data_IF_632026436096
#
_entry.id   IF_632026436096
#
_cell.length_a   1.000
_cell.length_b   1.000
_cell.length_c   1.000
_cell.angle_alpha   90.00
_cell.angle_beta   90.00
_cell.angle_gamma   90.00
#
_symmetry.space_group_name_H-M   'P 1'
#
loop_
_entity.id
_entity.type
_entity.pdbx_description
1 polymer ?
#
# COMPACT_ATOMS: atom_id res chain seq x y z
N UNK A 1 -6.14 -29.12 -15.05
CA UNK A 1 -7.48 -28.29 -14.89
C UNK A 1 -6.86 -26.86 -15.64
N UNK A 2 -7.57 -26.30 -16.93
CA UNK A 2 -7.37 -25.25 -17.39
C UNK A 2 -7.95 -24.30 -16.43
N UNK A 3 -6.72 -23.51 -16.35
CA UNK A 3 -7.44 -21.60 -15.60
C UNK A 3 -8.53 -21.41 -16.13
N UNK A 4 -9.58 -21.73 -16.82
CA UNK A 4 -10.85 -21.26 -17.05
C UNK A 4 -11.35 -19.72 -16.45
N UNK A 5 -9.98 -18.84 -16.35
CA UNK A 5 -10.88 -17.32 -15.84
C UNK A 5 -11.79 -16.97 -14.63
N UNK A 6 -11.97 -18.05 -14.12
CA UNK A 6 -13.02 -17.75 -12.99
C UNK A 6 -14.30 -17.60 -13.89
N UNK A 7 -14.64 -17.89 -15.32
CA UNK A 7 -15.99 -18.11 -16.37
C UNK A 7 -17.07 -18.79 -15.94
N UNK A 8 -18.06 -18.51 -15.27
CA UNK A 8 -19.27 -19.69 -15.05
C UNK A 8 -19.45 -20.39 -15.86
N UNK A 9 -19.87 -19.19 -17.28
CA UNK A 9 -20.69 -19.77 -18.63
C UNK A 9 -19.82 -20.90 -19.01
N UNK A 10 -18.19 -20.63 -19.25
CA UNK A 10 -17.25 -21.69 -19.64
C UNK A 10 -17.35 -22.53 -19.21
N UNK A 11 -17.00 -22.64 -18.05
CA UNK A 11 -17.20 -23.79 -16.93
C UNK A 11 -18.81 -24.79 -16.62
N UNK A 12 -19.64 -24.32 -17.24
CA UNK A 12 -21.18 -24.90 -17.55
C UNK A 12 -20.92 -25.59 -18.91
N UNK A 13 -20.46 -25.06 -19.99
CA UNK A 13 -20.79 -25.30 -21.42
C UNK A 13 -19.83 -26.51 -21.54
N UNK A 14 -18.27 -26.73 -20.84
CA UNK A 14 -17.84 -27.56 -20.80
C UNK A 14 -18.52 -28.50 -19.58
N UNK A 15 -18.65 -28.74 -18.61
CA UNK A 15 -19.21 -29.79 -18.03
C UNK A 15 -20.63 -30.05 -18.75
N UNK A 16 -21.51 -29.64 -19.47
CA UNK A 16 -22.63 -29.95 -20.41
C UNK A 16 -21.92 -30.90 -21.45
N UNK A 17 -20.52 -30.49 -21.93
CA UNK A 17 -20.17 -30.82 -22.88
C UNK A 17 -19.49 -32.23 -22.46
N UNK A 18 -19.23 -32.72 -21.23
CA UNK A 18 -18.89 -34.00 -20.30
C UNK A 18 -19.62 -34.48 -19.91
N UNK A 19 -20.87 -34.34 -19.92
CA UNK A 19 -21.95 -35.02 -19.55
C UNK A 19 -22.88 -35.64 -20.66
N UNK A 20 -22.68 -34.80 -21.62
CA UNK A 20 -23.04 -35.03 -22.84
C UNK A 20 -22.16 -36.79 -23.65
N UNK A 21 -20.90 -36.13 -23.19
CA UNK A 21 -19.91 -37.10 -24.00
C UNK A 21 -20.38 -38.14 -23.19
N UNK A 22 -20.35 -38.68 -21.71
CA UNK A 22 -20.74 -39.88 -20.92
C UNK A 22 -22.19 -40.52 -21.38
N UNK A 23 -22.92 -40.16 -21.26
CA UNK A 23 -24.18 -40.28 -22.24
C UNK A 23 -24.08 -40.95 -23.94
N UNK A 24 -23.05 -40.44 -24.64
CA UNK A 24 -23.13 -41.19 -25.72
C UNK A 24 -22.41 -42.95 -25.63
N UNK A 25 -21.40 -42.62 -24.60
CA UNK A 25 -20.86 -44.00 -24.14
C UNK A 25 -21.76 -45.00 -23.07
N UNK A 26 -22.95 -44.55 -22.40
CA UNK A 26 -24.13 -44.75 -22.31
C UNK A 26 -23.56 -44.92 -20.85
N UNK A 27 -22.99 -44.49 -19.93
CA UNK A 27 -22.58 -44.09 -19.00
C UNK A 27 -23.00 -42.59 -17.82
N UNK A 28 -23.55 -42.84 -16.49
CA UNK A 28 -24.61 -41.43 -16.25
C UNK A 28 -23.45 -41.35 -14.95
N UNK A 29 -23.28 -40.24 -14.54
CA UNK A 29 -22.26 -39.79 -13.68
C UNK A 29 -22.88 -39.28 -12.75
N UNK A 30 -23.39 -40.40 -11.26
CA UNK A 30 -24.42 -39.69 -10.49
C UNK A 30 -23.53 -38.53 -9.42
N UNK A 31 -22.16 -38.17 -9.53
CA UNK A 31 -21.13 -37.45 -8.50
C UNK A 31 -21.18 -36.01 -9.50
N UNK A 32 -22.20 -35.98 -10.57
CA UNK A 32 -21.73 -34.68 -11.29
C UNK A 32 -22.21 -33.62 -10.67
N UNK A 33 -23.06 -33.69 -9.45
CA UNK A 33 -23.69 -32.10 -8.40
C UNK A 33 -22.54 -32.00 -7.69
N UNK A 34 -21.58 -32.79 -7.16
CA UNK A 34 -20.34 -32.88 -6.08
C UNK A 34 -19.72 -31.58 -6.93
N UNK A 35 -19.68 -32.51 -8.17
CA UNK A 35 -17.92 -31.74 -8.50
C UNK A 35 -18.60 -30.56 -9.42
N UNK A 36 -19.96 -30.66 -9.41
CA UNK A 36 -20.08 -28.81 -9.65
C UNK A 36 -19.99 -27.72 -8.74
N UNK A 37 -20.27 -28.36 -7.27
CA UNK A 37 -20.19 -27.58 -5.84
C UNK A 37 -18.78 -27.39 -5.80
N UNK A 38 -18.05 -28.69 -5.91
CA UNK A 38 -16.50 -28.59 -6.02
C UNK A 38 -15.97 -26.93 -6.93
N UNK A 39 -15.85 -27.31 -8.20
CA UNK A 39 -15.86 -26.59 -8.86
C UNK A 39 -16.16 -25.16 -8.89
N UNK A 40 -17.08 -24.82 -8.47
CA UNK A 40 -17.24 -23.37 -8.30
C UNK A 40 -17.03 -22.81 -7.12
N UNK A 41 -16.77 -23.17 -6.20
CA UNK A 41 -16.08 -23.35 -4.77
C UNK A 41 -14.72 -22.83 -5.33
N UNK A 42 -14.29 -23.11 -6.31
CA UNK A 42 -12.96 -22.53 -6.79
C UNK A 42 -12.37 -21.51 -7.26
N UNK A 43 -13.71 -20.31 -7.94
CA UNK A 43 -13.95 -19.44 -8.48
C UNK A 43 -13.32 -18.44 -7.80
N UNK A 44 -12.61 -17.20 -8.23
CA UNK A 44 -12.42 -15.84 -7.98
C UNK A 44 -12.97 -15.36 -6.62
N UNK A 45 -14.06 -15.19 -7.23
CA UNK A 45 -15.71 -14.23 -6.44
C UNK A 45 -15.78 -14.41 -5.28
N UNK A 46 -15.78 -14.19 -4.54
CA UNK A 46 -16.28 -14.34 -2.45
C UNK A 46 -17.75 -14.16 -2.40
N UNK A 47 -17.75 -13.66 -2.85
CA UNK A 47 -19.96 -13.41 -3.14
C UNK A 47 -20.43 -14.44 -4.07
N UNK A 48 -19.53 -14.88 -5.04
CA UNK A 48 -20.35 -16.26 -5.86
C UNK A 48 -19.67 -16.85 -4.70
N UNK A 49 -18.85 -17.57 -4.54
CA UNK A 49 -18.71 -18.62 -3.97
C UNK A 49 -19.45 -19.01 -2.55
N UNK A 50 -19.91 -17.62 -1.51
CA UNK A 50 -21.21 -17.64 -0.71
C UNK A 50 -22.51 -18.01 -1.01
N UNK A 51 -22.48 -17.38 -2.38
CA UNK A 51 -23.54 -17.80 -2.81
C UNK A 51 -24.13 -19.29 -3.17
N UNK A 52 -23.19 -20.32 -3.88
CA UNK A 52 -23.22 -21.54 -3.97
C UNK A 52 -23.27 -22.16 -2.46
N UNK A 53 -21.82 -21.77 -1.34
CA UNK A 53 -22.11 -22.62 -0.17
C UNK A 53 -23.65 -22.44 0.63
N UNK A 54 -24.52 -21.52 0.37
CA UNK A 54 -25.76 -21.57 0.54
C UNK A 54 -26.77 -22.25 0.01
N UNK A 55 -26.53 -23.03 -1.48
CA UNK A 55 -27.27 -23.58 -2.37
C UNK A 55 -26.66 -25.04 -1.89
N UNK A 56 -25.29 -25.34 -1.39
CA UNK A 56 -24.88 -26.74 -1.16
C UNK A 56 -25.60 -26.69 0.80
N UNK A 57 -25.55 -25.95 1.45
CA UNK A 57 -26.07 -26.13 2.71
C UNK A 57 -27.78 -26.44 2.64
N UNK A 58 -28.13 -25.46 1.71
CA UNK A 58 -29.86 -26.24 1.20
C UNK A 58 -30.24 -27.36 0.64
N UNK A 59 -29.24 -28.02 -0.13
CA UNK A 59 -29.19 -29.51 -0.87
C UNK A 59 -28.72 -30.36 0.20
N UNK A 60 -27.81 -29.94 1.35
CA UNK A 60 -27.59 -31.21 2.08
C UNK A 60 -28.26 -31.35 3.55
N UNK A 61 -28.95 -30.38 3.34
CA UNK A 61 -30.65 -30.31 4.47
C UNK A 61 -31.25 -31.04 3.70
N UNK A 62 -31.87 -31.32 2.55
CA UNK A 62 -32.70 -31.77 1.40
C UNK A 62 -34.08 -30.64 1.76
N UNK A 63 -33.18 -29.46 1.97
CA UNK A 63 -34.89 -28.55 1.65
C UNK A 63 -35.49 -28.26 0.71
N UNK A 64 -34.42 -27.87 -0.13
CA UNK A 64 -34.11 -27.71 -2.10
C UNK A 64 -34.04 -29.11 -2.35
N UNK A 65 -34.67 -29.27 -3.55
CA UNK A 65 -33.95 -30.21 -4.93
C UNK A 65 -33.71 -29.39 -5.65
N UNK A 66 -32.22 -30.06 -6.09
CA UNK A 66 -31.44 -28.98 -6.77
C UNK A 66 -30.92 -30.04 -7.67
N UNK A 67 -31.17 -29.66 -8.47
CA UNK A 67 -30.46 -31.13 -9.98
C UNK A 67 -29.34 -30.04 -10.22
N UNK A 68 -28.45 -30.70 -11.26
CA UNK A 68 -26.89 -30.66 -11.95
C UNK A 68 -27.99 -29.01 -12.94
N UNK A 69 -28.96 -29.03 -14.09
CA UNK A 69 -29.14 -28.03 -14.35
C UNK A 69 -29.95 -26.87 -14.14
N UNK A 70 -30.73 -27.05 -13.34
CA UNK A 70 -31.10 -26.07 -11.94
C UNK A 70 -29.87 -24.98 -11.30
N UNK A 71 -28.96 -25.95 -11.07
CA UNK A 71 -27.64 -25.54 -10.21
C UNK A 71 -26.35 -24.80 -11.26
N UNK A 72 -26.77 -25.35 -12.41
CA UNK A 72 -25.60 -24.49 -13.47
C UNK A 72 -26.56 -23.24 -13.91
N UNK A 73 -27.93 -23.42 -14.49
CA UNK A 73 -28.89 -22.71 -14.63
C UNK A 73 -28.83 -21.34 -13.78
N UNK A 74 -28.72 -21.51 -12.47
CA UNK A 74 -28.83 -20.74 -11.11
C UNK A 74 -27.52 -19.54 -11.28
N UNK A 75 -26.42 -20.63 -11.31
CA UNK A 75 -25.18 -20.01 -11.04
C UNK A 75 -24.79 -19.21 -12.50
N UNK A 76 -24.83 -19.67 -13.74
CA UNK A 76 -25.02 -18.38 -14.65
C UNK A 76 -25.76 -17.19 -14.89
N UNK A 77 -27.05 -17.10 -13.71
CA UNK A 77 -27.69 -15.98 -13.86
C UNK A 77 -27.33 -14.95 -13.01
N UNK A 78 -26.61 -16.02 -11.77
CA UNK A 78 -26.02 -14.85 -10.71
C UNK A 78 -24.89 -14.33 -11.35
N UNK A 79 -23.65 -15.20 -11.82
CA UNK A 79 -22.79 -14.70 -13.14
C UNK A 79 -22.86 -13.32 -14.11
N UNK A 80 -23.96 -13.80 -14.80
CA UNK A 80 -24.45 -12.69 -15.89
C UNK A 80 -24.63 -11.16 -15.11
N UNK A 81 -25.60 -11.35 -13.91
CA UNK A 81 -26.06 -10.57 -13.24
C UNK A 81 -25.01 -9.36 -12.40
N UNK A 82 -23.72 -10.23 -12.17
CA UNK A 82 -23.12 -9.70 -11.76
C UNK A 82 -21.79 -9.10 -12.75
N UNK A 83 -21.82 -9.49 -14.02
CA UNK A 83 -20.72 -9.07 -15.05
C UNK A 83 -21.22 -8.03 -15.19
N UNK A 84 -22.96 -7.73 -15.35
CA UNK A 84 -23.41 -6.60 -15.95
C UNK A 84 -23.64 -5.60 -14.83
N UNK A 85 -23.36 -5.59 -13.77
CA UNK A 85 -23.41 -4.94 -12.63
C UNK A 85 -21.82 -4.34 -12.06
N UNK A 86 -21.05 -4.85 -13.28
CA UNK A 86 -19.48 -4.67 -12.75
C UNK A 86 -19.30 -5.03 -11.28
N UNK A 87 -20.43 -5.74 -10.68
CA UNK A 87 -19.84 -6.32 -9.29
C UNK A 87 -18.78 -7.76 -9.49
N UNK A 88 -18.57 -8.31 -10.61
CA UNK A 88 -17.91 -9.61 -10.27
C UNK A 88 -15.78 -9.25 -10.06
N UNK A 89 -15.73 -10.78 -9.22
CA UNK A 89 -14.49 -9.93 -8.80
C UNK A 89 -14.28 -8.50 -7.87
N UNK A 90 -15.08 -7.98 -8.07
CA UNK A 90 -14.64 -6.15 -7.01
C UNK A 90 -13.65 -6.62 -5.91
N UNK A 91 -12.71 -5.86 -5.88
CA UNK A 91 -11.97 -6.00 -4.87
C UNK A 91 -12.59 -5.23 -3.49
N UNK A 92 -12.74 -5.94 -2.35
CA UNK A 92 -13.44 -5.64 -1.38
C UNK A 92 -13.14 -4.50 -0.85
N UNK A 93 -13.81 -3.80 0.00
CA UNK A 93 -13.51 -2.09 0.80
C UNK A 93 -11.81 -2.35 1.26
N UNK A 94 -11.46 -3.18 1.59
CA UNK A 94 -9.83 -3.54 2.39
C UNK A 94 -8.96 -3.97 0.80
N UNK A 95 -9.23 -4.45 -0.07
CA UNK A 95 -8.84 -4.23 -1.05
C UNK A 95 -8.45 -3.01 -1.94
N UNK A 96 -9.82 -2.26 -2.31
CA UNK A 96 -9.96 -1.19 -3.03
C UNK A 96 -8.98 0.13 -2.21
N UNK A 97 -9.07 0.21 -0.65
CA UNK A 97 -8.04 0.91 0.28
C UNK A 97 -6.46 0.51 -0.03
N UNK A 98 -6.29 -0.84 0.07
CA UNK A 98 -4.85 -0.94 -0.64
C UNK A 98 -4.36 -0.78 -2.17
N UNK A 99 -5.45 -1.07 -2.84
CA UNK A 99 -4.95 -0.23 -4.22
C UNK A 99 -4.73 0.75 -4.28
N UNK A 100 -5.55 1.57 -3.64
CA UNK A 100 -5.45 3.30 -3.42
C UNK A 100 -4.15 3.76 -2.93
N UNK A 101 -3.79 3.03 -1.49
CA UNK A 101 -2.82 3.25 -0.74
C UNK A 101 -2.08 2.89 -1.96
N UNK A 102 -1.34 1.94 -2.69
CA UNK A 102 -0.72 1.33 -3.63
C UNK A 102 -0.51 2.45 -4.87
N UNK A 103 -1.21 3.18 -5.53
CA UNK A 103 -1.39 4.03 -6.15
C UNK A 103 -0.50 5.46 -5.42
N UNK A 104 -0.96 5.78 -4.42
CA UNK A 104 -0.52 7.11 -3.66
C UNK A 104 1.08 6.84 -3.49
N UNK A 105 1.13 5.43 -3.05
CA UNK A 105 2.78 5.02 -2.92
C UNK A 105 3.67 5.43 -4.19
N UNK A 106 3.22 4.99 -5.37
CA UNK A 106 3.39 4.74 -6.80
C UNK A 106 3.54 6.57 -7.42
N UNK A 107 2.94 7.15 -6.53
CA UNK A 107 2.77 8.79 -7.14
C UNK A 107 4.03 9.68 -6.55
N UNK A 108 3.99 9.15 -4.77
CA UNK A 108 4.90 9.62 -3.87
C UNK A 108 6.41 9.39 -4.59
N UNK A 109 6.58 8.07 -5.05
CA UNK A 109 7.75 7.70 -5.18
C UNK A 109 8.00 8.29 -6.55
N UNK A 110 7.28 8.26 -7.68
CA UNK A 110 7.33 9.00 -8.97
C UNK A 110 8.21 10.74 -8.75
N UNK A 111 7.46 11.56 -7.80
CA UNK A 111 7.76 12.33 -7.28
C UNK A 111 9.13 12.61 -6.80
N UNK A 112 9.55 12.06 -6.18
CA UNK A 112 10.74 12.09 -5.68
C UNK A 112 11.91 11.68 -7.13
N UNK A 113 11.83 11.03 -8.00
CA UNK A 113 12.91 10.89 -9.19
C UNK A 113 12.89 12.17 -9.94
N UNK A 114 11.80 12.93 -10.25
CA UNK A 114 11.83 14.21 -11.16
C UNK A 114 12.76 15.51 -10.47
N UNK A 115 13.47 15.63 -9.10
CA UNK A 115 14.12 16.51 -8.66
C UNK A 115 15.49 16.24 -8.77
N UNK A 116 16.18 15.50 -9.64
CA UNK A 116 17.43 14.73 -9.51
C UNK A 116 18.02 14.17 -10.47
N UNK A 117 17.60 15.54 -11.74
CA UNK A 117 18.46 15.16 -13.00
C UNK A 117 18.39 16.25 -13.94
N UNK A 118 19.14 17.23 -13.40
CA UNK A 118 19.72 18.18 -14.96
C UNK A 118 21.38 19.21 -13.63
N UNK A 119 22.26 18.57 -13.93
CA UNK A 119 23.56 19.43 -14.42
C UNK A 119 24.36 19.40 -15.44
N UNK A 120 24.35 20.29 -16.44
CA UNK A 120 25.23 19.94 -17.49
C UNK A 120 26.98 20.11 -16.92
N UNK A 121 27.47 18.92 -17.46
CA UNK A 121 29.07 18.82 -17.27
C UNK A 121 29.12 20.12 -18.68
N UNK A 122 30.14 21.25 -18.10
CA UNK A 122 31.47 21.44 -18.49
C UNK A 122 32.87 21.93 -17.67
N UNK A 123 33.96 21.03 -17.95
CA UNK A 123 35.27 20.83 -18.31
C UNK A 123 35.79 21.30 -17.27
N UNK A 124 37.61 20.75 -17.39
CA UNK A 124 38.70 21.32 -16.56
C UNK A 124 38.92 20.90 -15.47
N UNK A 125 39.74 19.52 -15.55
CA UNK A 125 41.51 19.29 -14.68
C UNK A 125 42.10 20.40 -14.45
N UNK A 126 42.98 19.45 -13.41
CA UNK A 126 44.56 19.69 -13.07
C UNK A 126 44.28 20.26 -11.41
N UNK A 127 45.57 19.42 -10.64
CA UNK A 127 46.09 20.28 -9.35
C UNK A 127 46.14 19.06 -8.72
N UNK A 128 47.03 18.55 -8.04
CA UNK A 128 47.34 17.75 -7.03
C UNK A 128 47.51 18.70 -5.37
N UNK A 129 47.35 17.71 -4.18
CA UNK A 129 47.90 18.90 -2.86
C UNK A 129 47.39 18.16 -1.86
N UNK A 130 48.49 17.20 -1.36
CA UNK A 130 48.20 16.35 -0.35
C UNK A 130 48.24 17.22 0.97
N UNK A 131 47.75 17.04 1.56
CA UNK A 131 48.16 16.99 3.66
C UNK A 131 46.93 16.19 4.41
N UNK A 132 48.02 15.25 5.42
CA UNK A 132 47.33 14.61 6.50
C UNK A 132 47.13 15.77 7.69
N UNK A 133 45.70 15.70 8.36
CA UNK A 133 45.63 16.51 9.92
C UNK A 133 44.93 15.38 10.40
N UNK A 134 44.90 14.83 11.45
CA UNK A 134 44.35 14.34 12.46
C UNK A 134 43.58 15.06 13.23
N UNK A 135 42.28 15.15 13.24
CA UNK A 135 41.83 15.95 14.78
C UNK A 135 39.84 15.20 14.73
N UNK A 136 39.60 15.12 16.34
CA UNK A 136 38.97 14.26 16.75
C UNK A 136 37.19 15.08 16.51
N UNK A 137 36.21 14.31 16.56
CA UNK A 137 34.68 14.80 17.28
C UNK A 137 34.11 15.92 16.17
N UNK A 138 32.96 15.51 16.44
CA UNK A 138 31.46 16.56 15.98
C UNK A 138 30.36 16.09 14.66
N UNK A 139 29.22 15.59 15.85
CA UNK A 139 28.14 14.99 14.99
C UNK A 139 27.51 16.86 14.44
N UNK A 140 27.58 17.43 13.01
CA UNK A 140 27.24 18.50 12.56
C UNK A 140 26.26 18.29 11.47
N UNK A 141 25.15 19.20 11.89
CA UNK A 141 23.89 18.88 10.91
C UNK A 141 23.94 19.34 9.62
N UNK A 142 23.29 18.78 8.84
CA UNK A 142 23.30 19.07 7.24
C UNK A 142 23.27 20.84 7.16
N UNK A 143 24.53 21.32 6.91
CA UNK A 143 23.97 23.00 7.17
C UNK A 143 23.81 23.13 5.69
N UNK A 144 22.19 23.72 5.32
CA UNK A 144 22.25 24.50 4.30
C UNK A 144 22.19 25.06 3.50
N UNK A 145 21.89 24.36 2.22
CA UNK A 145 21.61 25.48 0.98
C UNK A 145 21.20 26.45 1.21
N UNK A 146 21.75 27.40 1.20
CA UNK A 146 21.50 28.90 1.45
C UNK A 146 20.96 29.16 0.18
N UNK A 147 19.76 28.98 -0.51
CA UNK A 147 19.30 30.13 -1.00
C UNK A 147 19.09 31.53 -0.42
N UNK A 148 19.38 32.34 -1.28
CA UNK A 148 19.54 33.85 -1.26
C UNK A 148 18.10 34.61 -0.67
N UNK A 149 17.97 34.28 1.15
CA UNK A 149 16.80 34.40 1.61
C UNK A 149 17.18 36.11 2.21
N UNK A 150 16.53 36.69 1.74
CA UNK A 150 16.54 38.25 2.52
C UNK A 150 17.10 38.45 3.79
N UNK A 151 18.09 39.23 4.14
CA UNK A 151 17.92 39.31 5.56
C UNK A 151 16.94 39.37 6.59
N UNK A 152 16.47 40.52 6.12
CA UNK A 152 14.89 40.64 7.03
C UNK A 152 13.55 39.55 7.24
N UNK A 153 13.97 38.80 6.80
CA UNK A 153 12.87 37.19 6.68
C UNK A 153 13.56 36.24 8.06
N UNK A 154 14.92 36.71 8.28
CA UNK A 154 15.59 35.86 9.68
C UNK A 154 15.84 36.79 10.69
N UNK A 155 15.47 38.28 10.44
CA UNK A 155 16.01 38.96 11.96
C UNK A 155 14.93 38.56 12.63
N UNK A 156 14.61 38.57 13.76
CA UNK A 156 13.61 38.67 14.87
C UNK A 156 13.42 40.06 15.15
N UNK A 157 11.94 40.37 15.46
CA UNK A 157 11.50 41.06 15.80
C UNK A 157 11.30 41.68 17.21
N UNK A 158 11.11 42.79 17.71
CA UNK A 158 11.17 43.10 19.05
C UNK A 158 10.22 42.39 19.61
N UNK A 159 10.25 41.99 21.05
CA UNK A 159 9.54 41.33 21.83
C UNK A 159 7.45 41.55 21.59
N UNK A 160 7.02 43.05 21.35
CA UNK A 160 5.93 43.50 21.31
C UNK A 160 5.53 43.42 19.96
N UNK A 161 6.27 43.13 19.18
CA UNK A 161 5.89 43.20 17.45
C UNK A 161 6.10 42.05 16.69
N UNK A 162 6.07 40.99 17.83
CA UNK A 162 6.06 39.54 16.93
C UNK A 162 4.93 39.09 16.46
N UNK A 163 3.69 39.56 17.22
CA UNK A 163 2.36 39.41 16.67
C UNK A 163 1.85 40.30 15.34
N UNK A 164 2.76 41.52 14.96
CA UNK A 164 1.99 42.26 13.79
C UNK A 164 2.90 41.73 12.94
N UNK A 165 1.79 42.15 11.70
CA UNK A 165 1.77 41.69 10.18
C UNK A 165 2.90 42.88 9.77
N UNK A 166 3.78 42.10 8.93
CA UNK A 166 5.11 42.73 8.54
C UNK A 166 5.32 43.23 6.87
N UNK A 167 4.45 44.27 6.22
CA UNK A 167 4.48 44.22 4.74
C UNK A 167 5.74 44.79 4.41
N UNK A 168 6.01 44.67 2.69
CA UNK A 168 7.33 44.58 2.18
C UNK A 168 7.04 45.03 0.78
N UNK A 169 7.70 45.94 0.42
CA UNK A 169 7.39 46.75 -0.94
C UNK A 169 7.10 45.95 -1.92
N UNK A 170 6.32 45.83 -2.61
CA UNK A 170 5.74 44.81 -3.83
C UNK A 170 5.17 43.57 -3.68
N UNK A 171 4.99 43.63 -2.49
CA UNK A 171 4.15 42.41 -1.75
C UNK A 171 2.49 42.23 -1.19
N UNK A 172 1.36 42.09 -1.78
CA UNK A 172 0.28 42.45 -1.74
C UNK A 172 -0.32 41.73 -0.24
N UNK A 173 0.47 40.23 0.27
CA UNK A 173 0.44 39.77 1.52
C UNK A 173 1.00 40.40 2.47
N UNK A 174 0.69 40.38 3.62
CA UNK A 174 1.11 40.71 5.27
C UNK A 174 2.05 39.08 5.26
N UNK A 175 3.48 39.57 6.00
CA UNK A 175 3.96 38.36 6.62
C UNK A 175 4.22 38.72 8.14
N UNK A 176 3.90 37.50 8.92
CA UNK A 176 4.19 37.40 10.29
C UNK A 176 5.34 36.80 10.94
N UNK A 177 5.83 36.75 12.37
CA UNK A 177 6.83 35.90 12.20
C UNK A 177 6.24 34.78 13.13
N UNK A 178 7.35 33.50 12.43
CA UNK A 178 6.79 32.42 13.36
C UNK A 178 8.18 31.58 14.26
N UNK A 179 7.64 31.81 15.47
CA UNK A 179 8.40 31.31 16.43
C UNK A 179 9.14 29.90 16.40
N UNK A 180 7.92 29.07 15.67
CA UNK A 180 8.40 27.66 15.32
C UNK A 180 10.00 27.84 14.27
N UNK A 181 9.66 28.65 13.34
CA UNK A 181 10.74 28.05 12.35
C UNK A 181 11.31 29.46 12.50
N UNK A 182 11.21 30.04 13.46
CA UNK A 182 12.41 31.47 13.34
C UNK A 182 12.36 32.02 11.97
N UNK A 183 11.41 32.66 11.39
CA UNK A 183 11.59 32.98 10.50
C UNK A 183 9.97 33.89 9.81
N UNK A 184 10.46 34.65 9.00
CA UNK A 184 8.92 35.47 8.87
C UNK A 184 8.04 34.34 7.83
N UNK A 185 6.77 34.20 7.50
CA UNK A 185 6.49 33.42 7.29
C UNK A 185 4.70 33.71 6.90
N UNK A 186 4.19 33.15 5.62
CA UNK A 186 2.71 34.01 5.60
C UNK A 186 1.75 32.98 6.43
N UNK A 187 1.87 32.45 7.55
CA UNK A 187 0.96 31.90 8.25
C UNK A 187 0.57 33.40 9.64
N UNK A 188 -0.49 33.40 10.08
CA UNK A 188 -0.88 33.70 11.28
C UNK A 188 0.28 32.80 12.56
N UNK A 189 0.60 33.51 13.51
CA UNK A 189 0.80 32.39 14.48
C UNK A 189 0.31 31.55 15.07
N UNK A 190 -1.17 31.74 15.13
CA UNK A 190 -2.26 30.71 15.82
C UNK A 190 -2.87 29.48 14.72
N UNK A 191 -2.46 29.89 13.08
CA UNK A 191 -2.40 28.78 12.01
C UNK A 191 -0.92 28.00 12.00
N UNK A 192 -0.20 28.14 12.83
CA UNK A 192 1.17 27.35 12.94
C UNK A 192 1.26 26.00 13.22
N UNK A 193 0.94 25.01 11.65
CA UNK A 193 1.03 23.29 11.88
C UNK A 193 2.43 22.70 12.37
N UNK A 194 3.24 23.48 13.17
CA UNK A 194 4.59 22.81 13.33
C UNK A 194 4.53 22.16 14.68
N UNK A 195 3.59 22.55 15.70
CA UNK A 195 3.38 22.21 17.00
C UNK A 195 2.57 20.45 16.71
N UNK A 196 1.54 20.76 15.47
CA UNK A 196 0.87 19.53 15.32
C UNK A 196 1.58 18.43 14.64
N UNK A 197 2.59 18.91 13.76
CA UNK A 197 3.72 17.62 13.31
C UNK A 197 4.39 17.30 14.53
N UNK A 198 5.12 18.02 15.50
CA UNK A 198 5.84 17.52 16.50
C UNK A 198 5.10 16.37 17.45
N UNK A 199 4.06 16.91 17.79
CA UNK A 199 2.97 16.30 18.53
C UNK A 199 3.07 14.73 17.32
N UNK A 200 2.47 14.76 16.37
CA UNK A 200 2.25 13.59 15.35
C UNK A 200 3.28 12.46 15.36
N UNK A 201 4.70 13.61 15.32
CA UNK A 201 5.78 12.75 14.62
C UNK A 201 6.33 11.77 16.42
N UNK A 202 6.46 12.35 18.01
CA UNK A 202 6.40 11.50 18.91
C UNK A 202 5.61 10.89 19.55
N UNK A 203 4.42 10.94 18.56
CA UNK A 203 2.96 9.45 19.45
C UNK A 203 2.99 8.15 18.66
N UNK A 204 4.08 8.65 17.48
CA UNK A 204 4.23 6.69 16.49
C UNK A 204 3.99 5.68 17.10
N UNK A 205 5.18 5.99 18.39
CA UNK A 205 5.62 4.48 18.64
C UNK A 205 4.90 4.93 19.61
N UNK A 206 4.25 5.43 20.53
CA UNK A 206 3.53 5.23 21.53
C UNK A 206 1.81 4.54 21.44
N UNK A 207 1.30 4.96 20.81
CA UNK A 207 -0.01 4.61 19.86
C UNK A 207 0.37 2.90 19.48
N UNK A 208 1.48 2.35 19.08
CA UNK A 208 1.74 1.05 18.80
C UNK A 208 1.72 0.47 19.98
N UNK A 209 2.64 0.85 20.94
CA UNK A 209 2.66 0.26 22.26
C UNK A 209 1.88 0.17 23.18
N UNK A 210 0.48 1.45 23.47
CA UNK A 210 -0.68 1.09 23.23
C UNK A 210 -1.68 0.29 22.68
N UNK A 211 -1.91 0.03 21.88
CA UNK A 211 -2.36 -1.14 20.58
C UNK A 211 -2.13 -2.72 21.11
N UNK A 212 -0.61 -2.60 21.05
CA UNK A 212 -0.34 -4.17 21.71
C UNK A 212 -0.65 -4.29 23.21
N UNK A 213 -0.36 -3.20 24.17
CA UNK A 213 -1.19 -3.62 25.48
C UNK A 213 -2.34 -4.13 25.96
N UNK A 214 -3.40 -3.29 25.02
CA UNK A 214 -4.85 -3.31 24.80
C UNK A 214 -5.18 -4.52 23.95
N UNK A 215 -4.43 -5.01 23.41
CA UNK A 215 -4.70 -6.74 22.55
C UNK A 215 -4.22 -7.23 23.99
N UNK A 216 -3.77 -7.38 24.95
CA UNK A 216 -3.16 -7.96 25.94
C UNK A 216 -1.55 -8.91 25.27
N UNK A 217 -1.29 -7.93 24.38
CA UNK A 217 0.04 -8.46 23.71
C UNK A 217 1.23 -8.06 24.67
N UNK A 218 2.34 -9.33 24.72
CA UNK A 218 3.74 -8.79 25.59
C UNK A 218 4.34 -8.26 24.56
N UNK A 219 5.12 -7.20 25.14
CA UNK A 219 6.71 -6.82 24.48
C UNK A 219 7.58 -6.98 25.21
N UNK A 220 8.36 -7.49 24.20
CA UNK A 220 10.05 -7.86 24.44
C UNK A 220 10.97 -6.94 23.70
N UNK A 221 12.11 -6.50 24.52
CA UNK A 221 12.99 -6.03 23.86
C UNK A 221 14.41 -6.51 23.44
N UNK A 222 15.09 -6.55 22.82
CA UNK A 222 16.39 -7.10 22.63
C UNK A 222 17.38 -6.61 23.35
N UNK A 223 18.40 -6.87 23.82
CA UNK A 223 19.66 -6.30 24.40
C UNK A 223 20.06 -5.34 23.45
N UNK A 224 20.74 -4.29 24.18
CA UNK A 224 21.73 -3.24 23.18
C UNK A 224 22.77 -3.97 22.37
N UNK A 225 22.72 -4.09 21.12
CA UNK A 225 23.90 -4.52 20.31
C UNK A 225 23.43 -6.20 20.85
N UNK A 226 22.49 -6.72 20.75
CA UNK A 226 22.21 -8.24 20.73
C UNK A 226 21.19 -8.88 20.16
N UNK A 227 21.58 -8.75 17.86
CA UNK A 227 21.10 -8.66 16.96
C UNK A 227 20.45 -10.05 16.96
N UNK A 228 21.49 -11.27 17.46
CA UNK A 228 21.49 -12.48 17.20
C UNK A 228 20.06 -13.03 17.99
N UNK A 229 19.70 -12.16 18.63
CA UNK A 229 18.63 -12.76 19.68
C UNK A 229 17.03 -12.33 18.80
N UNK A 230 17.50 -12.04 17.59
CA UNK A 230 16.48 -11.30 16.36
C UNK A 230 16.60 -12.13 15.20
N UNK A 231 17.39 -13.62 15.34
CA UNK A 231 18.07 -13.57 14.22
C UNK A 231 17.07 -14.44 13.28
N UNK A 232 16.23 -15.00 13.95
CA UNK A 232 14.95 -15.72 12.92
C UNK A 232 14.27 -14.56 12.37
N UNK A 233 13.61 -13.59 12.94
CA UNK A 233 13.08 -12.27 12.37
C UNK A 233 14.37 -12.19 10.97
N UNK A 234 15.40 -11.74 11.70
CA UNK A 234 16.37 -11.34 10.91
C UNK A 234 16.26 -12.11 9.72
N UNK A 235 16.68 -13.67 9.50
CA UNK A 235 17.06 -14.52 8.59
C UNK A 235 15.81 -14.65 7.48
N UNK A 236 14.50 -14.17 8.19
CA UNK A 236 13.34 -14.26 7.35
C UNK A 236 13.36 -12.93 6.38
N UNK A 237 13.46 -11.60 7.07
CA UNK A 237 13.62 -10.41 6.30
C UNK A 237 14.23 -10.18 5.26
N UNK A 238 16.05 -11.23 5.37
CA UNK A 238 16.53 -11.48 4.23
C UNK A 238 15.91 -12.27 3.41
N UNK A 239 15.47 -13.66 3.71
CA UNK A 239 14.72 -14.19 2.75
C UNK A 239 13.65 -13.79 1.65
N UNK A 240 13.03 -12.79 2.31
CA UNK A 240 12.08 -11.85 1.16
C UNK A 240 12.29 -10.98 0.48
N UNK A 241 13.27 -10.60 1.08
CA UNK A 241 13.98 -9.30 0.40
C UNK A 241 14.93 -10.32 -1.32
N UNK A 242 15.46 -11.71 -0.73
CA UNK A 242 16.03 -11.82 -1.90
C UNK A 242 15.11 -12.49 -2.95
N UNK A 243 14.40 -13.26 -2.27
CA UNK A 243 12.73 -13.16 -3.60
C UNK A 243 12.33 -12.40 -4.10
N UNK A 244 11.79 -11.05 -3.30
CA UNK A 244 11.21 -9.69 -4.18
C UNK A 244 12.64 -9.19 -5.33
N UNK A 245 13.77 -9.43 -4.71
CA UNK A 245 15.01 -8.93 -5.96
C UNK A 245 15.06 -10.19 -6.62
N UNK A 246 14.72 -11.09 -6.38
CA UNK A 246 15.07 -11.94 -7.69
C UNK A 246 13.90 -12.10 -8.61
N UNK A 247 12.55 -11.76 -7.94
CA UNK A 247 11.31 -11.47 -8.72
C UNK A 247 11.04 -10.05 -10.12
N UNK A 248 11.83 -9.43 -9.19
CA UNK A 248 11.70 -8.08 -9.68
C UNK A 248 12.75 -8.02 -10.79
N UNK A 249 14.06 -8.93 -10.99
CA UNK A 249 15.32 -8.97 -12.13
C UNK A 249 14.83 -9.74 -13.11
N UNK A 250 13.71 -10.87 -12.82
CA UNK A 250 13.01 -11.84 -13.99
C UNK A 250 12.38 -10.53 -14.61
N UNK A 251 10.89 -10.10 -14.13
CA UNK A 251 10.30 -8.99 -14.44
C UNK A 251 11.02 -7.77 -15.81
N UNK A 252 12.46 -7.85 -15.16
CA UNK A 252 12.75 -6.39 -16.10
C UNK A 252 13.50 -7.03 -17.00
N UNK A 253 13.67 -8.40 -17.15
CA UNK A 253 14.73 -9.21 -18.20
C UNK A 253 13.62 -9.36 -19.37
N UNK A 254 12.30 -9.38 -19.59
CA UNK A 254 11.27 -9.06 -20.53
C UNK A 254 11.30 -8.04 -21.23
#
# INVERSE_FOLDING_TARGET
MTKVGSNVEKFNLHVSEQVENLAHYGEESKDVLIHLFEGYKAASDKSFVSYIERKEEKHEDNSETTNEPKLMQDAGNYYKNCVRDQTWNRPDENQQAILLLKAEFKQIKNSKKSESGKKKDNDKKSGGGKNKGKGKTGKTNNKQKSLNVPAWKTTAPKAEDKLKAKYVDGDSKPWYWCKALKKYCRHTPDQCNQDQNKNNKKNKSKGWIDACHRKKQSISFAGVNAHHQNGRAEARIKHIQDMARTSLIHATKR
#
